data_IF_999141543813
#
_entry.id   IF_999141543813
#
_cell.length_a   1.000
_cell.length_b   1.000
_cell.length_c   1.000
_cell.angle_alpha   90.00
_cell.angle_beta   90.00
_cell.angle_gamma   90.00
#
_symmetry.space_group_name_H-M   'P 1'
#
loop_
_entity.id
_entity.type
_entity.pdbx_description
1 polymer ?
#
# COMPACT_ATOMS: atom_id res chain seq x y z
N UNK A 1 -5.39 11.78 15.34
CA UNK A 1 -4.03 11.37 14.71
C UNK A 1 -4.23 11.63 13.18
N UNK A 2 -2.96 12.47 13.07
CA UNK A 2 -2.91 12.84 11.07
C UNK A 2 -2.34 11.60 10.19
N UNK A 3 -3.06 11.42 9.48
CA UNK A 3 -2.50 10.28 8.44
C UNK A 3 -2.59 10.91 7.18
N UNK A 4 -1.19 10.65 6.25
CA UNK A 4 -0.94 10.80 5.18
C UNK A 4 -1.02 9.62 4.04
N UNK A 5 -1.82 8.81 3.34
CA UNK A 5 -1.69 8.47 2.67
C UNK A 5 -1.23 8.56 1.19
N UNK A 6 0.25 7.99 0.52
CA UNK A 6 0.54 8.20 -0.35
C UNK A 6 0.64 7.33 -1.17
N UNK A 7 -0.29 7.40 -2.76
CA UNK A 7 -0.79 6.59 -3.42
C UNK A 7 -0.63 6.64 -5.15
N UNK A 8 -0.72 5.86 -5.69
CA UNK A 8 -0.81 5.71 -7.20
C UNK A 8 -1.79 4.69 -8.09
N UNK A 9 -2.28 5.20 -9.52
CA UNK A 9 -2.80 4.65 -9.53
C UNK A 9 -1.91 3.24 -10.52
N UNK A 10 -0.70 3.32 -10.92
CA UNK A 10 0.08 2.39 -11.16
C UNK A 10 0.93 1.90 -10.57
N UNK A 11 2.00 1.19 -10.35
CA UNK A 11 3.41 0.63 -9.38
C UNK A 11 4.31 1.32 -10.76
N UNK A 12 5.73 1.75 -9.67
CA UNK A 12 6.40 2.67 -10.56
C UNK A 12 6.73 4.14 -10.62
N UNK A 13 5.74 4.77 -9.97
CA UNK A 13 5.00 5.89 -10.13
C UNK A 13 6.66 6.88 -8.89
N UNK A 14 7.23 6.03 -7.82
CA UNK A 14 8.43 6.82 -7.05
C UNK A 14 7.31 7.46 -5.94
N UNK A 15 6.44 6.26 -5.42
CA UNK A 15 5.61 6.63 -4.18
C UNK A 15 6.45 6.69 -2.76
N UNK A 16 7.31 5.21 -2.82
CA UNK A 16 8.23 4.95 -2.17
C UNK A 16 8.88 5.52 -1.12
N UNK A 17 9.86 6.11 -2.47
CA UNK A 17 11.16 7.11 -2.40
C UNK A 17 10.65 8.73 -2.02
N UNK A 18 9.57 8.66 -2.65
CA UNK A 18 8.79 10.26 -2.19
C UNK A 18 8.33 10.57 -0.58
N UNK A 19 7.62 9.05 -0.26
CA UNK A 19 7.31 8.76 1.32
C UNK A 19 8.83 8.71 2.08
N UNK A 20 9.42 8.53 1.59
CA UNK A 20 10.97 7.86 2.30
C UNK A 20 11.47 9.25 2.47
N UNK A 21 11.87 9.88 1.70
CA UNK A 21 11.99 11.43 1.72
C UNK A 21 11.15 12.37 2.66
N UNK A 22 10.16 12.42 2.24
CA UNK A 22 8.98 12.66 3.63
C UNK A 22 9.61 12.33 5.25
N UNK A 23 9.75 11.01 5.43
CA UNK A 23 10.10 10.76 6.47
C UNK A 23 10.80 10.97 7.03
N UNK A 24 12.16 11.49 5.82
CA UNK A 24 13.15 12.13 6.26
C UNK A 24 13.25 13.75 7.06
N UNK A 25 12.13 14.43 6.92
CA UNK A 25 11.73 15.60 6.86
C UNK A 25 10.99 15.89 7.72
N UNK A 26 9.58 14.85 8.07
CA UNK A 26 8.46 14.84 8.87
C UNK A 26 9.57 14.58 10.69
N UNK A 27 8.50 15.11 11.46
CA UNK A 27 8.58 15.33 12.65
C UNK A 27 7.80 14.13 13.40
N UNK A 28 8.15 13.39 14.57
CA UNK A 28 6.96 12.87 15.42
C UNK A 28 5.96 12.07 14.77
N UNK A 29 6.36 11.02 14.08
CA UNK A 29 5.82 10.33 13.00
C UNK A 29 6.23 9.07 13.17
N UNK A 30 5.46 8.07 12.42
CA UNK A 30 5.04 6.68 12.46
C UNK A 30 5.09 6.68 10.77
N UNK A 31 6.18 5.13 10.45
CA UNK A 31 5.91 5.05 9.28
C UNK A 31 4.85 3.75 8.88
N UNK A 32 4.64 3.39 7.74
CA UNK A 32 3.43 2.19 7.75
C UNK A 32 3.93 1.98 6.15
N UNK A 33 4.28 0.56 5.51
CA UNK A 33 4.10 0.30 4.34
C UNK A 33 3.08 -0.73 4.34
N UNK A 34 2.31 -0.36 3.14
CA UNK A 34 0.78 -0.87 3.23
C UNK A 34 1.40 -1.38 1.93
N UNK A 35 2.01 -1.14 1.19
CA UNK A 35 2.53 -1.42 -0.33
C UNK A 35 2.84 -2.62 -0.38
N UNK A 36 1.99 -4.21 0.32
CA UNK A 36 2.74 -5.19 1.11
C UNK A 36 3.81 -6.35 -0.28
N UNK A 37 2.94 -5.99 -1.65
CA UNK A 37 3.18 -6.62 -2.69
C UNK A 37 4.66 -6.89 -3.28
N UNK A 38 5.26 -5.05 -3.17
CA UNK A 38 6.39 -4.79 -3.61
C UNK A 38 6.56 -3.81 -1.98
N UNK A 39 6.87 -4.09 -1.42
CA UNK A 39 7.47 -3.42 0.52
C UNK A 39 8.99 -2.81 0.08
N UNK A 40 8.93 -2.10 -0.34
CA UNK A 40 10.05 -1.47 -0.85
C UNK A 40 10.76 -0.55 0.22
N UNK A 41 10.12 -0.04 1.11
CA UNK A 41 10.51 0.92 2.14
C UNK A 41 11.42 0.69 3.00
N UNK A 42 11.40 -0.91 3.16
CA UNK A 42 12.60 -1.45 4.11
C UNK A 42 13.97 -1.60 3.35
N UNK A 43 13.90 -1.42 1.80
CA UNK A 43 15.05 -1.30 1.40
C UNK A 43 15.98 0.32 1.55
N UNK A 44 15.01 1.46 1.63
CA UNK A 44 15.60 2.64 1.82
C UNK A 44 15.78 2.85 3.34
N UNK A 45 14.80 2.67 4.38
CA UNK A 45 15.03 2.73 5.59
C UNK A 45 16.15 1.80 6.84
N UNK A 46 16.07 0.21 5.87
CA UNK A 46 16.71 -0.50 6.43
C UNK A 46 16.54 -0.87 8.17
N UNK A 47 14.91 -0.72 8.66
CA UNK A 47 14.66 -1.36 9.40
C UNK A 47 15.40 -2.31 10.74
N UNK A 48 15.29 -2.23 11.44
CA UNK A 48 15.55 -3.02 13.03
C UNK A 48 14.27 -3.57 13.43
N UNK A 49 14.04 -4.65 12.74
CA UNK A 49 13.09 -5.65 13.13
C UNK A 49 12.48 -5.85 15.04
N UNK A 50 11.91 -5.19 15.69
CA UNK A 50 11.69 -5.38 17.33
C UNK A 50 10.48 -6.10 17.90
N UNK A 51 9.64 -6.92 16.67
CA UNK A 51 8.73 -7.45 16.83
C UNK A 51 8.31 -8.42 15.73
N UNK A 52 8.12 -9.09 15.84
CA UNK A 52 7.64 -9.98 14.14
C UNK A 52 6.36 -11.32 14.72
N UNK A 53 5.28 -11.28 14.22
CA UNK A 53 3.96 -11.65 14.13
C UNK A 53 3.87 -12.47 13.22
N UNK A 54 2.82 -13.52 12.96
CA UNK A 54 2.12 -14.32 12.03
C UNK A 54 1.23 -13.80 11.40
N UNK A 55 0.83 -13.44 10.00
CA UNK A 55 -0.39 -12.94 9.60
C UNK A 55 -1.03 -14.20 9.19
N UNK A 56 -2.15 -14.48 9.73
CA UNK A 56 -3.16 -15.53 9.07
C UNK A 56 -4.12 -15.14 8.73
N UNK A 57 -4.35 -15.49 7.35
CA UNK A 57 -5.38 -14.85 6.46
C UNK A 57 -5.73 -16.17 5.64
N UNK A 58 -6.98 -15.89 5.03
CA UNK A 58 -7.47 -16.90 3.93
C UNK A 58 -7.06 -18.31 4.77
N UNK A 59 -7.88 -19.38 3.66
CA UNK A 59 -8.27 -20.81 4.34
C UNK A 59 -7.91 -21.73 3.29
N UNK A 60 -7.27 -22.83 2.70
CA UNK A 60 -7.28 -23.82 2.32
C UNK A 60 -7.84 -25.18 2.51
N UNK A 61 -8.59 -25.49 1.79
CA UNK A 61 -9.67 -26.72 1.87
C UNK A 61 -8.60 -27.48 1.77
N UNK A 62 -8.89 -29.19 2.33
CA UNK A 62 -7.92 -30.22 2.11
C UNK A 62 -9.21 -31.10 2.41
N UNK A 63 -9.32 -32.50 1.37
CA UNK A 63 -10.46 -33.33 1.34
C UNK A 63 -10.06 -34.24 2.44
N UNK A 64 -10.24 -35.14 3.61
CA UNK A 64 -9.78 -36.46 3.79
C UNK A 64 -10.53 -37.25 3.35
N UNK A 65 -9.38 -38.34 2.78
CA UNK A 65 -10.14 -39.81 1.72
C UNK A 65 -10.66 -40.22 2.62
N UNK A 66 -10.31 -40.71 3.63
CA UNK A 66 -11.27 -41.71 4.46
C UNK A 66 -12.42 -41.46 4.82
N UNK A 67 -12.91 -40.22 4.92
CA UNK A 67 -13.89 -39.76 5.46
C UNK A 67 -14.88 -39.69 3.80
N UNK A 68 -14.51 -39.29 3.46
CA UNK A 68 -14.92 -38.84 1.50
C UNK A 68 -15.63 -39.93 1.11
N UNK A 69 -16.44 -39.72 0.95
CA UNK A 69 -17.86 -40.53 -0.12
C UNK A 69 -17.55 -40.72 -1.69
N UNK A 70 -16.56 -39.55 -2.54
CA UNK A 70 -16.45 -39.08 -3.36
C UNK A 70 -17.93 -38.58 -4.43
N UNK A 71 -18.60 -38.27 -3.29
CA UNK A 71 -20.18 -37.72 -4.38
C UNK A 71 -19.98 -36.66 -5.21
N UNK A 72 -19.33 -36.29 -5.48
CA UNK A 72 -18.54 -34.85 -6.28
C UNK A 72 -19.10 -33.64 -6.20
N UNK A 73 -20.16 -33.09 -5.28
CA UNK A 73 -20.59 -32.21 -4.51
C UNK A 73 -19.78 -30.96 -4.40
N UNK A 74 -18.77 -31.42 -4.13
CA UNK A 74 -17.53 -30.67 -3.71
C UNK A 74 -16.93 -29.74 -4.84
N UNK A 75 -16.86 -30.70 -6.01
CA UNK A 75 -16.67 -30.11 -7.41
C UNK A 75 -17.37 -29.31 -8.26
N UNK A 76 -18.54 -29.49 -7.98
CA UNK A 76 -19.62 -28.99 -8.36
C UNK A 76 -20.04 -27.48 -7.94
N UNK A 77 -19.97 -27.42 -6.82
CA UNK A 77 -19.85 -25.91 -5.81
C UNK A 77 -18.26 -25.12 -6.26
N UNK A 78 -17.58 -25.47 -6.53
CA UNK A 78 -16.21 -25.24 -6.68
C UNK A 78 -16.30 -24.26 -7.93
N UNK A 79 -16.53 -22.70 -7.63
CA UNK A 79 -16.37 -21.83 -9.13
C UNK A 79 -14.99 -21.21 -9.75
N UNK A 80 -13.76 -22.32 -9.02
CA UNK A 80 -12.56 -21.63 -8.89
C UNK A 80 -12.09 -23.04 -9.76
N UNK A 81 -12.69 -24.38 -9.97
CA UNK A 81 -12.26 -25.47 -10.41
C UNK A 81 -11.17 -26.26 -9.68
N UNK A 82 -10.88 -25.99 -8.47
CA UNK A 82 -9.87 -26.16 -7.65
C UNK A 82 -9.50 -27.26 -7.29
N UNK A 83 -10.85 -28.20 -7.78
CA UNK A 83 -10.61 -29.65 -7.23
C UNK A 83 -10.72 -30.90 -8.18
N UNK A 84 -9.86 -31.66 -8.18
CA UNK A 84 -9.74 -32.75 -9.55
C UNK A 84 -10.44 -33.71 -9.25
N UNK A 85 -10.69 -34.81 -10.36
CA UNK A 85 -11.22 -35.56 -10.39
C UNK A 85 -10.94 -36.72 -9.01
N UNK A 86 -9.54 -36.46 -8.58
CA UNK A 86 -9.50 -37.78 -7.57
C UNK A 86 -9.77 -37.01 -6.14
N UNK A 87 -10.16 -35.85 -6.18
CA UNK A 87 -10.46 -35.28 -5.16
C UNK A 87 -9.08 -34.46 -4.09
N UNK A 88 -8.49 -34.23 -5.03
CA UNK A 88 -7.29 -33.42 -4.67
C UNK A 88 -7.64 -31.87 -4.81
N UNK A 89 -7.74 -31.28 -3.48
CA UNK A 89 -7.39 -29.75 -3.75
C UNK A 89 -6.33 -29.22 -4.56
N UNK A 90 -6.40 -28.14 -5.23
CA UNK A 90 -5.29 -27.24 -6.13
C UNK A 90 -5.09 -26.05 -4.93
N UNK A 91 -3.84 -26.10 -4.37
CA UNK A 91 -3.98 -25.33 -3.40
C UNK A 91 -3.45 -23.78 -3.80
N UNK A 92 -2.93 -23.37 -4.98
CA UNK A 92 -2.83 -22.38 -5.80
C UNK A 92 -4.50 -21.82 -6.63
N UNK A 93 -4.96 -22.67 -7.04
CA UNK A 93 -6.46 -22.36 -7.36
C UNK A 93 -7.35 -22.26 -6.70
N UNK A 94 -7.05 -22.71 -5.21
CA UNK A 94 -8.29 -22.86 -4.14
C UNK A 94 -8.31 -21.46 -3.84
N UNK A 95 -9.18 -20.66 -3.62
CA UNK A 95 -9.44 -19.43 -3.17
C UNK A 95 -9.99 -19.18 -1.90
N UNK A 96 -10.33 -20.39 -1.06
CA UNK A 96 -10.77 -20.08 0.10
C UNK A 96 -11.87 -19.98 0.87
N UNK A 97 -13.16 -20.33 -0.13
CA UNK A 97 -14.51 -18.99 -0.21
C UNK A 97 -15.23 -20.02 0.92
N UNK A 98 -14.64 -21.46 1.05
CA UNK A 98 -15.38 -22.23 2.18
C UNK A 98 -16.86 -23.17 1.53
N UNK A 99 -17.03 -22.65 0.48
CA UNK A 99 -18.12 -23.32 0.11
C UNK A 99 -18.24 -24.82 -0.01
N UNK A 100 -17.29 -25.51 -0.78
CA UNK A 100 -17.01 -27.32 -0.32
C UNK A 100 -17.21 -27.71 1.03
N UNK A 101 -16.56 -27.01 1.75
CA UNK A 101 -16.15 -27.14 3.38
C UNK A 101 -17.87 -27.23 4.00
N UNK A 102 -18.36 -25.82 4.20
CA UNK A 102 -19.90 -25.88 4.71
C UNK A 102 -20.90 -27.00 3.88
N UNK A 103 -20.38 -27.16 2.60
CA UNK A 103 -21.72 -27.98 1.90
C UNK A 103 -21.59 -29.63 1.69
N UNK A 104 -20.29 -29.82 2.38
CA UNK A 104 -19.79 -31.55 2.50
C UNK A 104 -20.74 -32.38 3.15
N UNK A 105 -21.22 -33.20 3.01
CA UNK A 105 -22.57 -33.82 3.78
C UNK A 105 -21.61 -35.25 4.93
N UNK A 106 -20.70 -35.48 4.63
CA UNK A 106 -19.46 -36.43 5.10
C UNK A 106 -18.56 -35.45 6.28
N UNK A 107 -18.77 -34.09 6.61
CA UNK A 107 -17.91 -33.10 6.63
C UNK A 107 -16.36 -33.81 6.49
N UNK A 108 -15.80 -34.30 5.55
CA UNK A 108 -14.84 -34.86 4.98
C UNK A 108 -13.64 -33.84 4.46
N UNK A 109 -14.44 -32.32 4.66
CA UNK A 109 -13.02 -31.69 4.38
C UNK A 109 -12.77 -30.95 5.47
N UNK A 110 -11.60 -30.60 5.72
CA UNK A 110 -10.93 -29.60 6.84
C UNK A 110 -10.77 -28.07 5.83
N UNK A 111 -10.64 -27.31 6.94
CA UNK A 111 -10.55 -25.97 6.37
C UNK A 111 -9.81 -25.22 7.01
N UNK A 112 -8.29 -25.40 7.48
CA UNK A 112 -7.63 -24.60 8.75
C UNK A 112 -7.40 -23.41 7.73
N UNK A 113 -6.89 -22.54 8.69
CA UNK A 113 -6.69 -20.99 8.18
C UNK A 113 -5.15 -20.96 7.69
N UNK A 114 -4.80 -20.13 6.88
CA UNK A 114 -3.62 -20.59 6.40
C UNK A 114 -2.60 -19.07 6.77
N UNK A 115 -1.66 -19.16 6.65
CA UNK A 115 -0.48 -18.03 7.26
C UNK A 115 -0.17 -17.42 5.91
N UNK A 116 -0.56 -16.24 5.29
CA UNK A 116 -0.01 -15.81 4.04
C UNK A 116 0.90 -14.96 4.21
N UNK A 117 1.67 -14.97 5.68
CA UNK A 117 2.76 -13.58 5.63
C UNK A 117 3.51 -13.41 6.57
N UNK A 118 4.00 -12.54 7.29
CA UNK A 118 4.31 -12.03 8.85
C UNK A 118 4.48 -10.40 8.68
N UNK A 119 4.14 -9.97 9.72
CA UNK A 119 3.76 -8.78 9.90
C UNK A 119 4.81 -7.94 11.19
N UNK A 120 5.26 -6.80 11.23
CA UNK A 120 6.51 -6.61 11.74
C UNK A 120 6.42 -4.96 12.17
N UNK A 121 7.03 -4.69 13.74
CA UNK A 121 7.17 -3.32 14.44
C UNK A 121 8.73 -3.79 14.75
N UNK A 122 9.08 -2.20 13.72
CA UNK A 122 10.88 -2.13 13.45
C UNK A 122 10.90 -0.30 13.74
N UNK A 123 12.00 -0.38 14.28
CA UNK A 123 12.90 0.69 14.10
C UNK A 123 13.56 1.41 13.18
N UNK A 124 13.21 2.23 12.92
CA UNK A 124 14.42 3.15 11.57
C UNK A 124 14.78 4.18 12.17
N UNK A 125 16.29 4.55 10.98
CA UNK A 125 16.30 6.19 11.06
C UNK A 125 15.68 7.39 11.65
N UNK A 126 14.05 6.95 10.52
CA UNK A 126 13.34 8.00 11.20
C UNK A 126 12.47 7.90 12.19
N UNK A 127 12.26 6.90 12.90
CA UNK A 127 11.59 6.56 13.77
C UNK A 127 10.66 5.18 13.49
N UNK A 128 9.63 4.78 14.22
CA UNK A 128 8.78 3.34 14.23
C UNK A 128 8.28 2.97 12.90
N UNK A 129 8.39 1.69 12.57
CA UNK A 129 7.60 1.61 11.67
C UNK A 129 6.94 0.36 11.61
N UNK A 130 5.98 0.45 11.14
CA UNK A 130 4.73 -1.39 10.93
C UNK A 130 4.40 -1.27 9.32
N UNK A 131 5.18 -2.67 9.11
CA UNK A 131 4.94 -3.19 7.60
C UNK A 131 5.26 -4.97 7.57
N UNK A 132 4.74 -5.24 6.57
CA UNK A 132 4.73 -6.60 6.20
C UNK A 132 5.15 -7.09 5.13
N UNK A 133 5.60 -8.23 4.90
CA UNK A 133 6.17 -9.92 4.02
C UNK A 133 4.81 -10.45 3.84
N UNK A 134 4.58 -10.66 2.63
CA UNK A 134 3.77 -12.08 2.07
C UNK A 134 4.76 -13.20 1.74
N UNK A 135 3.89 -14.11 2.23
CA UNK A 135 4.56 -15.66 1.90
C UNK A 135 4.57 -15.32 0.49
N UNK A 136 4.97 -16.57 -0.14
CA UNK A 136 5.44 -17.40 -1.54
C UNK A 136 3.90 -17.07 -2.09
N UNK A 137 4.06 -16.58 -3.11
CA UNK A 137 1.88 -16.24 -4.31
C UNK A 137 1.19 -15.87 -3.27
N UNK A 138 1.51 -15.51 -2.43
CA UNK A 138 0.10 -14.84 -1.39
C UNK A 138 0.01 -13.19 -2.22
N UNK A 139 -0.72 -12.83 -1.89
CA UNK A 139 -1.32 -11.52 -2.40
C UNK A 139 -1.88 -10.64 -1.39
N UNK A 140 -1.52 -9.09 -1.34
CA UNK A 140 -1.64 -8.43 -0.65
C UNK A 140 -3.19 -8.26 -0.38
N UNK A 141 -4.16 -7.81 1.19
CA UNK A 141 -5.50 -7.92 1.27
C UNK A 141 -5.49 -6.69 1.87
N UNK A 142 -7.37 -6.36 1.77
CA UNK A 142 -7.20 -4.89 2.58
C UNK A 142 -7.27 -5.50 3.92
N UNK A 143 -7.28 -6.58 4.78
CA UNK A 143 -7.19 -7.19 6.06
C UNK A 143 -5.95 -6.96 6.48
N UNK A 144 -4.83 -6.96 5.60
CA UNK A 144 -3.51 -7.28 6.05
C UNK A 144 -3.06 -5.23 5.84
N UNK A 145 -3.42 -4.79 5.27
CA UNK A 145 -3.52 -3.34 5.17
C UNK A 145 -3.96 -2.41 6.34
N UNK A 146 -5.34 -3.06 6.48
CA UNK A 146 -6.08 -2.61 7.63
C UNK A 146 -5.23 -2.51 8.95
N UNK A 147 -4.56 -3.83 8.99
CA UNK A 147 -4.01 -4.31 10.17
C UNK A 147 -2.53 -4.14 10.53
N UNK A 148 -1.47 -3.55 9.30
CA UNK A 148 -0.27 -2.56 9.32
C UNK A 148 -1.06 -1.25 10.01
N UNK A 149 -1.70 -0.58 9.34
CA UNK A 149 -2.09 0.84 9.36
C UNK A 149 -2.66 0.69 11.23
N UNK A 150 -3.55 -0.19 11.86
CA UNK A 150 -3.80 -0.31 13.14
C UNK A 150 -2.71 -0.14 14.18
N UNK A 151 -1.68 -1.13 13.73
CA UNK A 151 -0.61 -1.07 14.68
C UNK A 151 -0.31 -0.21 14.25
N UNK A 152 0.18 0.41 13.32
CA UNK A 152 0.67 1.87 13.00
C UNK A 152 0.38 2.80 14.11
N UNK A 153 -0.86 2.95 14.02
CA UNK A 153 -1.93 4.23 14.58
C UNK A 153 -1.27 3.64 16.58
N UNK A 154 -1.34 2.47 16.61
CA UNK A 154 -1.09 2.24 18.33
C UNK A 154 -0.11 2.49 18.56
N UNK A 155 1.31 2.08 17.72
CA UNK A 155 2.20 2.51 18.12
C UNK A 155 2.74 4.23 18.16
N UNK A 156 2.19 4.63 17.39
CA UNK A 156 2.40 6.18 17.12
C UNK A 156 1.47 6.92 18.82
N UNK A 157 -0.04 6.38 19.40
CA UNK A 157 -0.27 6.48 20.42
C UNK A 157 0.06 6.17 21.65
N UNK A 158 0.97 5.35 21.71
CA UNK A 158 1.94 4.65 22.80
C UNK A 158 3.47 5.29 22.56
N UNK A 159 3.74 6.07 21.80
CA UNK A 159 5.02 6.89 21.77
C UNK A 159 4.84 8.27 21.53
N UNK A 160 3.37 9.02 21.35
CA UNK A 160 2.83 10.19 21.42
C UNK A 160 3.54 10.46 20.67
N UNK A 161 3.39 10.05 19.36
CA UNK A 161 3.80 10.53 17.76
C UNK A 161 2.16 11.00 17.23
N UNK A 162 2.09 12.34 16.24
CA UNK A 162 0.45 13.05 16.03
C UNK A 162 0.75 12.20 14.09
N UNK A 163 1.38 11.79 13.39
CA UNK A 163 1.52 11.53 12.08
C UNK A 163 1.73 10.20 12.12
N UNK A 164 0.97 9.77 10.91
CA UNK A 164 1.36 8.34 10.20
C UNK A 164 1.23 8.57 8.46
N UNK A 165 2.69 7.87 8.18
CA UNK A 165 3.09 8.24 7.15
C UNK A 165 2.60 6.72 6.03
N UNK A 166 1.73 6.76 5.14
CA UNK A 166 1.54 5.17 5.26
C UNK A 166 1.88 5.38 3.12
N UNK A 167 2.97 4.58 3.14
CA UNK A 167 2.97 3.96 1.83
C UNK A 167 1.88 3.12 1.70
N UNK A 168 1.04 3.83 0.37
CA UNK A 168 -0.19 2.77 -0.20
C UNK A 168 0.41 1.96 -1.26
N UNK A 169 -0.26 0.92 -1.07
CA UNK A 169 -0.51 0.39 -2.65
C UNK A 169 -1.06 1.17 -4.09
N UNK A 170 -0.36 0.62 -5.18
CA UNK A 170 -1.05 0.96 -6.21
C UNK A 170 -1.93 0.64 -6.76
N UNK A 171 -2.86 1.59 -7.29
CA UNK A 171 -4.08 1.29 -8.23
C UNK A 171 -5.96 1.64 -7.32
N UNK A 172 -6.93 0.54 -7.41
CA UNK A 172 -8.28 1.25 -6.77
C UNK A 172 -8.70 -0.18 -6.35
N UNK A 173 -7.97 -1.56 -6.08
CA UNK A 173 -8.91 -2.16 -5.47
C UNK A 173 -8.72 -2.59 -4.10
N UNK A 174 -9.57 -3.27 -3.56
CA UNK A 174 -9.53 -3.97 -2.00
C UNK A 174 -8.19 -2.96 -0.78
N UNK A 175 -6.90 -3.20 -1.33
CA UNK A 175 -5.55 -2.81 -0.44
C UNK A 175 -5.53 -1.26 -0.41
N UNK A 176 -5.90 -0.57 -1.97
CA UNK A 176 -6.00 0.83 -2.07
C UNK A 176 -7.47 1.10 -0.98
N UNK A 177 -8.66 0.67 -1.32
CA UNK A 177 -9.75 1.10 -0.43
C UNK A 177 -9.59 1.17 1.59
N UNK A 178 -8.75 0.23 1.80
CA UNK A 178 -8.15 -0.28 2.85
C UNK A 178 -6.92 0.77 3.26
N UNK A 179 -6.04 1.33 2.55
CA UNK A 179 -5.40 2.48 3.38
C UNK A 179 -5.68 3.55 3.47
N UNK A 180 -6.93 4.23 2.52
CA UNK A 180 -7.75 5.23 2.06
C UNK A 180 -8.47 5.40 3.59
N UNK A 181 -9.41 4.40 4.38
CA UNK A 181 -10.25 4.55 5.27
C UNK A 181 -9.76 4.99 6.26
N UNK A 182 -10.22 6.33 6.80
CA UNK A 182 -10.25 7.20 7.49
C UNK A 182 -8.73 7.88 7.70
N UNK A 183 -8.00 7.90 6.65
CA UNK A 183 -6.88 9.07 6.31
C UNK A 183 -7.30 10.52 6.47
N UNK A 184 -6.36 11.31 6.75
CA UNK A 184 -7.07 12.34 6.70
C UNK A 184 -6.42 13.42 5.44
N UNK A 185 -5.47 13.03 4.89
CA UNK A 185 -5.28 13.56 3.34
C UNK A 185 -4.83 12.11 2.46
N UNK A 186 -4.85 12.28 1.28
CA UNK A 186 -4.09 11.39 0.12
C UNK A 186 -3.47 12.25 -0.35
N UNK A 187 -1.95 11.85 -1.00
CA UNK A 187 -1.17 12.34 -1.94
C UNK A 187 -0.87 11.77 -2.87
N UNK A 188 -1.48 11.61 -4.11
CA UNK A 188 -2.20 11.30 -5.40
C UNK A 188 -0.13 11.41 -6.19
N UNK A 189 0.42 10.26 -6.33
CA UNK A 189 1.85 10.70 -6.97
C UNK A 189 1.62 9.88 -8.70
N UNK A 190 1.88 10.89 -9.66
CA UNK A 190 1.34 10.76 -11.19
C UNK A 190 2.40 10.91 -11.76
N UNK A 191 2.37 10.23 -13.00
CA UNK A 191 4.08 10.57 -13.80
C UNK A 191 3.32 11.29 -14.87
N UNK A 192 4.14 11.80 -15.77
CA UNK A 192 2.98 12.49 -17.46
C UNK A 192 3.20 11.33 -18.43
N UNK A 193 2.55 9.91 -18.02
CA UNK A 193 2.22 9.38 -19.56
C UNK A 193 0.57 9.49 -19.31
N UNK A 194 0.18 8.71 -20.56
CA UNK A 194 -1.51 8.54 -20.94
C UNK A 194 -1.85 7.76 -19.82
N UNK A 195 -1.44 6.02 -19.34
CA UNK A 195 -1.66 5.56 -18.11
C UNK A 195 -1.87 6.25 -17.06
N UNK A 196 -0.35 7.22 -16.74
CA UNK A 196 -0.12 8.10 -15.05
C UNK A 196 -1.60 8.80 -15.36
N UNK A 197 -2.07 9.42 -16.06
CA UNK A 197 -3.42 10.26 -16.15
C UNK A 197 -4.80 9.63 -15.71
N UNK A 198 -4.74 8.52 -16.54
CA UNK A 198 -6.27 7.78 -16.63
C UNK A 198 -6.20 7.10 -15.14
N UNK A 199 -4.78 6.54 -14.74
CA UNK A 199 -4.64 6.07 -13.19
C UNK A 199 -4.61 6.91 -12.25
N UNK A 200 -4.06 8.31 -12.43
CA UNK A 200 -4.65 9.55 -11.29
C UNK A 200 -6.14 9.75 -11.08
N UNK A 201 -6.42 9.94 -12.54
CA UNK A 201 -7.93 10.28 -12.52
C UNK A 201 -8.83 9.26 -11.69
N UNK A 202 -8.92 7.67 -11.93
CA UNK A 202 -9.95 6.86 -11.12
C UNK A 202 -9.10 7.21 -9.76
N UNK A 203 -7.97 7.50 -9.06
CA UNK A 203 -7.56 7.35 -7.72
C UNK A 203 -8.29 8.75 -7.25
N UNK A 204 -8.19 9.91 -7.80
CA UNK A 204 -9.14 10.85 -7.86
C UNK A 204 -10.38 10.48 -7.35
N UNK A 205 -11.47 9.93 -8.30
CA UNK A 205 -12.68 9.88 -8.00
C UNK A 205 -13.02 8.82 -6.55
N UNK A 206 -12.07 7.56 -6.48
CA UNK A 206 -11.68 7.08 -5.34
C UNK A 206 -11.82 7.92 -4.35
N UNK A 207 -10.78 8.70 -3.91
CA UNK A 207 -10.95 9.57 -2.63
C UNK A 207 -12.10 10.33 -2.45
N UNK A 208 -12.73 11.04 -3.52
CA UNK A 208 -13.36 11.82 -3.71
C UNK A 208 -14.82 10.94 -2.96
N UNK A 209 -15.26 9.50 -3.53
CA UNK A 209 -16.03 8.64 -3.17
C UNK A 209 -16.09 8.65 -1.66
N UNK A 210 -14.64 8.51 -0.95
CA UNK A 210 -14.51 8.58 0.47
C UNK A 210 -14.80 9.58 1.52
N UNK A 211 -15.12 10.92 0.83
CA UNK A 211 -14.34 12.28 0.72
C UNK A 211 -13.37 12.39 1.45
N UNK A 212 -12.05 12.13 1.28
CA UNK A 212 -10.95 11.86 1.84
C UNK A 212 -10.00 12.90 0.86
N UNK A 213 -9.60 14.33 1.51
CA UNK A 213 -9.09 15.54 1.01
C UNK A 213 -7.33 14.78 -0.10
N UNK A 214 -7.78 15.15 -1.37
CA UNK A 214 -6.53 14.68 -1.95
C UNK A 214 -5.75 15.67 -2.38
N UNK A 215 -4.61 15.30 -2.74
CA UNK A 215 -3.39 16.61 -3.11
C UNK A 215 -2.50 15.45 -4.54
N UNK A 216 -2.05 15.96 -5.38
CA UNK A 216 -1.46 15.45 -6.62
C UNK A 216 -0.15 16.01 -6.51
N UNK A 217 1.07 15.06 -6.60
CA UNK A 217 2.22 14.83 -6.47
C UNK A 217 2.46 14.71 -8.29
N UNK A 218 3.06 15.52 -9.45
CA UNK A 218 3.57 15.13 -10.28
C UNK A 218 4.67 14.76 -10.62
N UNK A 219 5.33 13.88 -10.50
CA UNK A 219 6.81 13.27 -10.68
C UNK A 219 7.22 13.24 -11.92
N UNK A 220 8.56 13.12 -11.80
CA UNK A 220 9.19 13.31 -13.09
C UNK A 220 8.41 14.21 -14.53
N UNK A 221 7.90 15.31 -13.74
CA UNK A 221 7.10 16.16 -14.58
C UNK A 221 7.96 16.40 -16.29
N UNK A 222 9.03 16.77 -16.59
CA UNK A 222 10.03 17.30 -17.41
C UNK A 222 10.14 15.79 -18.95
N UNK A 223 9.39 14.85 -18.33
CA UNK A 223 9.41 13.83 -19.64
C UNK A 223 8.46 13.99 -20.70
N UNK A 224 7.16 14.57 -20.04
CA UNK A 224 6.48 14.78 -21.04
C UNK A 224 5.48 16.11 -20.35
N UNK A 225 5.77 17.69 -20.78
CA UNK A 225 5.44 18.51 -20.12
C UNK A 225 3.87 18.74 -20.82
N UNK A 226 3.51 18.27 -22.03
CA UNK A 226 1.76 18.33 -22.40
C UNK A 226 1.19 17.09 -21.71
N UNK A 227 1.80 16.24 -21.12
CA UNK A 227 0.97 15.23 -20.64
C UNK A 227 1.27 16.05 -19.04
N UNK A 228 2.07 16.65 -18.63
CA UNK A 228 1.93 17.07 -17.16
C UNK A 228 1.13 18.00 -16.63
N UNK A 229 1.00 18.80 -17.86
CA UNK A 229 0.15 20.19 -18.27
C UNK A 229 -1.80 19.43 -18.36
N UNK A 230 -1.82 18.03 -19.13
CA UNK A 230 -3.04 17.86 -18.71
C UNK A 230 -3.22 16.92 -17.23
N UNK A 231 -2.53 16.91 -16.61
CA UNK A 231 -2.52 16.06 -15.38
C UNK A 231 -2.98 17.62 -14.43
N UNK A 232 -2.33 18.70 -14.61
CA UNK A 232 -2.83 20.05 -14.34
C UNK A 232 -4.01 20.10 -14.32
N UNK A 233 -4.30 20.30 -15.64
CA UNK A 233 -5.54 20.58 -15.74
C UNK A 233 -6.62 19.81 -15.51
N UNK A 234 -7.15 18.88 -15.29
CA UNK A 234 -7.21 17.55 -14.78
C UNK A 234 -7.83 17.90 -13.59
N UNK A 235 -6.38 18.25 -12.75
CA UNK A 235 -6.29 18.61 -10.83
C UNK A 235 -7.21 19.54 -10.75
N UNK A 236 -7.46 20.84 -11.30
CA UNK A 236 -7.80 21.90 -11.29
C UNK A 236 -9.34 21.78 -11.60
N UNK A 237 -9.83 21.31 -12.91
CA UNK A 237 -11.26 20.89 -12.77
C UNK A 237 -11.77 20.00 -12.04
N UNK A 238 -11.07 19.37 -11.05
CA UNK A 238 -12.07 18.91 -10.19
C UNK A 238 -12.07 18.63 -8.84
N UNK A 239 -11.21 20.18 -8.72
CA UNK A 239 -10.67 21.06 -6.98
C UNK A 239 -9.50 20.07 -6.84
N UNK A 240 -8.56 19.39 -6.98
CA UNK A 240 -7.33 18.52 -6.83
C UNK A 240 -6.36 19.41 -6.73
N UNK A 241 -5.67 19.78 -5.47
CA UNK A 241 -4.37 20.80 -5.39
C UNK A 241 -3.28 19.97 -5.93
N UNK A 242 -2.48 20.52 -7.15
CA UNK A 242 -1.34 20.46 -7.56
C UNK A 242 -0.50 20.55 -6.23
N UNK A 243 0.23 19.73 -5.54
CA UNK A 243 1.07 20.55 -4.38
C UNK A 243 2.56 20.81 -4.85
N UNK A 244 3.15 20.16 -5.84
CA UNK A 244 3.94 20.31 -6.77
C UNK A 244 4.50 19.64 -7.57
N UNK A 245 5.76 19.66 -8.29
CA UNK A 245 6.32 18.67 -9.47
C UNK A 245 7.74 18.76 -9.33
N UNK A 246 8.05 17.40 -9.44
CA UNK A 246 9.75 16.74 -9.72
C UNK A 246 10.15 16.62 -10.92
N UNK A 247 11.21 17.23 -11.50
CA UNK A 247 11.79 16.63 -12.85
C UNK A 247 12.25 15.66 -11.79
N UNK A 248 12.67 14.64 -13.30
CA UNK A 248 13.25 13.43 -13.49
C UNK A 248 14.68 13.42 -12.89
N UNK A 249 15.40 13.32 -11.76
CA UNK A 249 16.40 13.16 -10.97
C UNK A 249 17.02 11.96 -10.86
N UNK A 250 18.36 11.53 -11.47
CA UNK A 250 18.66 9.82 -11.15
C UNK A 250 19.18 9.89 -9.88
N UNK A 251 19.54 10.86 -8.97
CA UNK A 251 19.58 10.94 -7.56
C UNK A 251 18.37 10.06 -6.71
N UNK A 252 17.64 10.13 -6.92
CA UNK A 252 16.62 9.15 -5.84
C UNK A 252 17.04 7.35 -6.39
N UNK A 253 17.33 7.11 -7.63
CA UNK A 253 18.09 6.10 -7.89
C UNK A 253 19.37 5.85 -7.37
N UNK A 254 20.35 6.70 -6.85
CA UNK A 254 21.73 6.15 -6.45
C UNK A 254 21.52 6.42 -5.36
N UNK A 255 20.60 7.14 -4.61
CA UNK A 255 20.20 7.20 -3.05
C UNK A 255 19.63 5.69 -2.61
N UNK A 256 18.50 5.49 -3.38
CA UNK A 256 18.00 4.29 -2.95
C UNK A 256 19.15 3.06 -3.02
N UNK A 257 19.88 3.16 -4.02
CA UNK A 257 21.13 1.85 -4.04
C UNK A 257 21.87 1.92 -2.68
N UNK A 258 22.04 2.94 -2.08
CA UNK A 258 23.04 3.41 -0.96
C UNK A 258 21.83 3.11 0.01
N UNK A 259 20.85 2.20 0.21
CA UNK A 259 19.87 2.48 1.48
C UNK A 259 20.01 3.96 1.92
N UNK A 260 19.10 4.98 1.18
CA UNK A 260 19.16 6.20 1.59
C UNK A 260 18.29 7.18 0.58
N UNK A 261 17.27 7.85 1.60
CA UNK A 261 16.69 9.15 0.70
C UNK A 261 17.35 10.34 0.05
N UNK A 262 16.51 10.80 -0.89
CA UNK A 262 17.45 11.85 -1.54
C UNK A 262 17.76 12.95 -0.79
N UNK A 263 17.13 13.02 0.51
CA UNK A 263 17.41 14.26 1.28
C UNK A 263 19.11 13.99 1.93
N UNK A 264 19.07 12.49 2.19
CA UNK A 264 20.52 11.81 2.82
C UNK A 264 21.32 12.08 2.36
N UNK A 265 21.55 11.74 0.50
CA UNK A 265 22.36 11.15 -0.22
C UNK A 265 22.82 12.41 -0.89
N UNK A 266 21.92 13.45 -1.54
CA UNK A 266 22.65 14.92 -2.02
C UNK A 266 21.10 15.62 -1.69
N UNK A 267 21.36 16.24 -0.65
CA UNK A 267 20.19 17.41 -0.33
C UNK A 267 20.59 18.71 -0.69
N UNK A 268 21.03 18.80 -1.73
CA UNK A 268 21.55 19.88 -3.05
C UNK A 268 21.05 19.63 -4.20
N UNK A 269 20.05 18.53 -4.48
CA UNK A 269 20.11 18.36 -5.78
C UNK A 269 18.42 18.69 -5.93
N UNK A 270 18.13 18.74 -7.13
CA UNK A 270 17.17 19.61 -7.45
C UNK A 270 15.65 18.49 -7.35
N UNK A 271 15.73 17.23 -7.04
CA UNK A 271 14.65 16.46 -6.62
C UNK A 271 14.56 16.83 -5.49
N UNK A 272 15.60 16.86 -4.60
CA UNK A 272 15.58 17.22 -3.07
C UNK A 272 14.67 18.42 -2.82
N UNK A 273 15.64 19.30 -3.75
CA UNK A 273 14.82 20.72 -2.91
C UNK A 273 13.18 20.39 -3.45
N UNK A 274 13.21 19.84 -4.79
CA UNK A 274 11.45 20.09 -5.03
C UNK A 274 10.38 18.82 -3.75
N UNK A 275 10.94 18.41 -3.55
CA UNK A 275 10.67 17.03 -2.42
C UNK A 275 10.35 18.18 -0.46
N UNK A 276 11.18 19.10 -0.88
CA UNK A 276 11.36 19.49 0.03
C UNK A 276 10.20 20.71 0.55
N UNK A 277 10.17 21.78 -0.94
CA UNK A 277 8.73 22.43 -1.20
C UNK A 277 7.78 21.95 -1.15
N UNK A 278 7.38 20.51 -1.51
CA UNK A 278 6.21 19.42 -1.43
C UNK A 278 5.58 19.27 -0.40
N UNK A 279 6.68 19.14 0.39
CA UNK A 279 6.55 18.46 1.82
C UNK A 279 6.18 19.55 3.01
N UNK A 280 7.07 20.83 2.41
CA UNK A 280 5.73 21.85 3.37
C UNK A 280 4.85 21.98 2.99
N UNK A 281 4.25 22.07 1.72
CA UNK A 281 2.79 22.14 1.66
C UNK A 281 1.90 21.30 2.13
N UNK A 282 2.37 20.13 2.13
CA UNK A 282 1.67 18.74 2.60
C UNK A 282 1.77 18.84 3.70
N UNK A 283 2.09 19.19 4.71
CA UNK A 283 2.60 19.78 6.41
C UNK A 283 1.32 20.56 6.62
N UNK A 284 1.19 21.66 5.79
CA UNK A 284 0.20 22.68 6.04
C UNK A 284 -1.11 22.46 5.86
N UNK A 285 -1.24 21.08 4.54
CA UNK A 285 -2.77 20.60 4.44
C UNK A 285 -2.93 19.85 5.71
N UNK A 286 -1.91 18.92 6.24
CA UNK A 286 -2.49 18.22 7.47
C UNK A 286 -2.66 18.89 8.64
N UNK A 287 -2.37 20.26 9.20
CA UNK A 287 -2.68 20.77 9.91
C UNK A 287 -4.10 21.51 9.90
N UNK A 288 -5.00 21.32 10.52
CA UNK A 288 -6.58 21.90 10.47
C UNK A 288 -6.54 23.15 10.39
N UNK A 289 -7.08 24.34 9.99
CA UNK A 289 -7.33 25.12 9.74
C UNK A 289 -7.71 25.85 10.96
N UNK A 290 -7.20 26.13 11.52
CA UNK A 290 -7.96 27.19 12.86
C UNK A 290 -9.19 28.10 12.72
N UNK A 291 -10.19 27.49 12.18
CA UNK A 291 -11.42 28.18 12.02
C UNK A 291 -11.73 28.87 13.33
#
# INVERSE_FOLDING_TARGET
>A
MKELVVISGKGGTGKTSLLAAFASLAEKKVLCDADVDAADLHLILNPMIRERHDFVSGHTAGIDAERCTRCGLCRELCRWNAIDEDFVVDAIACEGCGVCYYFCPEKAIAFPSSTCGEWFLSDTRFGPMAHARLGIAEENSGKLVTLIRQEGKKLAAEKNLDLLLTDGPPGIGCPVIASLGGATAVLIVAEPTVSGRHDMERVVQLSDFFKIPAMVCINKFDLNPGQAEAIEHFARENNVEVVGRIPFDPVFTKAMVQGQTICEYDGSSQGAAAVRKIWERVAQRLTPKRT
#
